data_IF_080876609968
#
_entry.id   IF_080876609968
#
_cell.length_a   1.000
_cell.length_b   1.000
_cell.length_c   1.000
_cell.angle_alpha   90.00
_cell.angle_beta   90.00
_cell.angle_gamma   90.00
#
_symmetry.space_group_name_H-M   'P 1'
#
loop_
_entity.id
_entity.type
_entity.pdbx_description
1 polymer ?
#
# COMPACT_ATOMS: atom_id res chain seq x y z
N UNK A 1 63.64 0.00 -14.52
CA UNK A 1 62.85 0.86 -14.45
C UNK A 1 63.00 1.68 -13.19
N UNK A 2 62.69 3.22 -13.41
CA UNK A 2 63.34 3.59 -12.25
C UNK A 2 62.51 4.23 -11.02
N UNK A 3 62.76 4.12 -10.11
CA UNK A 3 62.16 4.40 -8.78
C UNK A 3 61.37 5.57 -8.85
N UNK A 4 61.78 6.10 -9.52
CA UNK A 4 61.21 7.91 -9.44
C UNK A 4 59.66 7.64 -10.71
N UNK A 5 59.89 6.79 -11.69
CA UNK A 5 58.79 6.77 -12.70
C UNK A 5 58.06 5.95 -12.03
N UNK A 6 58.07 5.09 -11.23
CA UNK A 6 56.98 4.15 -10.56
C UNK A 6 56.57 4.87 -9.69
N UNK A 7 56.78 6.25 -8.59
CA UNK A 7 56.11 6.84 -7.86
C UNK A 7 54.80 7.80 -8.25
N UNK A 8 55.61 8.09 -9.69
CA UNK A 8 54.69 8.83 -10.76
C UNK A 8 53.62 8.56 -10.88
N UNK A 9 53.61 6.96 -11.57
CA UNK A 9 52.20 6.04 -12.10
C UNK A 9 51.42 5.76 -11.39
N UNK A 10 51.95 5.07 -9.82
CA UNK A 10 51.10 5.05 -8.67
C UNK A 10 50.72 6.23 -8.40
N UNK A 11 50.99 7.50 -8.32
CA UNK A 11 50.60 8.93 -7.78
C UNK A 11 49.45 9.12 -9.37
N UNK A 12 49.48 8.59 -10.15
CA UNK A 12 48.50 8.81 -11.66
C UNK A 12 47.59 8.04 -11.65
N UNK A 13 47.72 7.01 -11.30
CA UNK A 13 46.45 5.69 -10.88
C UNK A 13 45.83 5.97 -9.75
N UNK A 14 46.31 6.61 -8.31
CA UNK A 14 45.45 7.14 -7.12
C UNK A 14 44.29 7.93 -7.60
N UNK A 15 45.51 8.87 -8.71
CA UNK A 15 44.03 9.62 -8.71
C UNK A 15 42.99 9.91 -9.86
N UNK A 16 43.58 8.70 -10.97
CA UNK A 16 42.52 8.82 -11.92
C UNK A 16 41.35 7.64 -10.88
N UNK A 17 41.55 7.06 -9.99
CA UNK A 17 40.35 6.08 -8.84
C UNK A 17 39.81 7.08 -8.18
N UNK A 18 40.46 8.55 -8.09
CA UNK A 18 39.39 9.37 -7.40
C UNK A 18 38.12 10.19 -8.16
N UNK A 19 38.12 10.07 -9.40
CA UNK A 19 37.49 10.66 -10.85
C UNK A 19 36.39 9.66 -11.12
N UNK A 20 36.28 8.57 -10.43
CA UNK A 20 35.16 7.62 -10.96
C UNK A 20 34.08 8.37 -9.94
N UNK A 21 32.82 9.38 -10.51
CA UNK A 21 31.57 9.42 -9.95
C UNK A 21 31.12 8.41 -9.25
N UNK A 22 31.28 8.33 -8.31
CA UNK A 22 29.80 7.72 -7.38
C UNK A 22 28.91 8.49 -7.78
N UNK A 23 28.01 7.21 -8.02
CA UNK A 23 26.65 7.97 -8.64
C UNK A 23 26.20 7.71 -6.99
N UNK A 24 25.96 8.47 -6.34
CA UNK A 24 25.33 8.71 -4.98
C UNK A 24 24.37 8.86 -5.51
N UNK A 25 23.55 7.18 -5.14
CA UNK A 25 21.97 7.29 -4.64
C UNK A 25 21.22 8.23 -4.20
N UNK A 26 20.44 9.24 -4.89
CA UNK A 26 19.76 10.28 -3.46
C UNK A 26 18.98 9.02 -2.60
N UNK A 27 19.46 9.34 -2.07
CA UNK A 27 18.42 8.57 -0.71
C UNK A 27 17.87 9.48 -0.90
N UNK A 28 16.77 8.93 -0.40
CA UNK A 28 15.07 10.23 0.07
C UNK A 28 15.56 10.69 1.23
N UNK A 29 15.37 12.12 1.11
CA UNK A 29 15.64 13.24 2.09
C UNK A 29 14.86 13.05 3.34
N UNK A 30 15.57 12.18 4.53
CA UNK A 30 15.06 11.88 5.77
C UNK A 30 14.56 13.17 6.35
N UNK A 31 12.81 13.28 6.54
CA UNK A 31 11.94 14.36 6.82
C UNK A 31 11.61 15.80 5.59
N UNK A 32 12.25 15.28 4.71
CA UNK A 32 11.33 15.78 3.50
C UNK A 32 9.40 15.62 3.15
N UNK A 33 9.00 16.32 3.36
CA UNK A 33 7.45 16.22 3.45
C UNK A 33 6.82 16.76 1.83
N UNK A 34 6.58 15.87 0.84
CA UNK A 34 6.01 16.02 -0.15
C UNK A 34 4.43 15.98 -0.09
N UNK A 35 3.79 16.78 -0.62
CA UNK A 35 2.31 17.27 -0.65
C UNK A 35 1.52 16.97 -2.27
N UNK A 36 0.78 16.41 -1.92
CA UNK A 36 0.14 16.05 -3.07
C UNK A 36 -1.67 16.36 -3.16
N UNK A 37 -2.26 17.37 -4.00
CA UNK A 37 -2.96 18.00 -4.04
C UNK A 37 -4.41 17.63 -5.28
N UNK A 38 -5.26 17.05 -5.25
CA UNK A 38 -6.19 16.68 -5.83
C UNK A 38 -6.58 18.16 -7.37
N UNK A 39 -6.76 17.68 -8.14
CA UNK A 39 -6.48 19.12 -9.11
C UNK A 39 -8.49 20.19 -9.05
N UNK A 40 -9.04 19.12 -8.69
CA UNK A 40 -10.69 20.10 -8.68
C UNK A 40 -10.79 20.49 -7.50
N UNK A 41 -9.46 21.17 -6.70
CA UNK A 41 -9.74 21.36 -4.95
C UNK A 41 -9.95 22.84 -5.46
N UNK A 42 -10.61 23.85 -4.74
CA UNK A 42 -10.69 25.17 -4.72
C UNK A 42 -9.47 25.43 -4.23
N UNK A 43 -9.17 26.61 -3.93
CA UNK A 43 -8.06 27.69 -3.37
C UNK A 43 -8.60 27.59 -1.86
N UNK A 44 -9.18 28.02 -1.80
CA UNK A 44 -9.65 27.96 -0.32
C UNK A 44 -9.34 26.46 0.50
N UNK A 45 -10.12 25.06 -0.24
CA UNK A 45 -9.84 23.57 0.32
C UNK A 45 -8.27 23.37 0.07
N UNK A 46 -7.52 23.80 -0.78
CA UNK A 46 -6.39 23.81 -1.09
C UNK A 46 -5.28 24.45 0.49
N UNK A 47 -5.69 25.94 0.52
CA UNK A 47 -5.25 26.04 1.94
C UNK A 47 -5.44 25.61 3.20
N UNK A 48 -6.81 25.24 3.20
CA UNK A 48 -7.40 24.19 4.45
C UNK A 48 -6.63 23.25 4.66
N UNK A 49 -6.25 22.46 3.15
CA UNK A 49 -5.80 21.03 3.65
C UNK A 49 -3.96 21.16 3.86
N UNK A 50 -3.11 21.78 3.47
CA UNK A 50 -2.53 22.22 3.53
C UNK A 50 -1.52 22.75 5.33
N UNK A 51 -2.93 23.90 5.71
CA UNK A 51 -2.82 24.11 7.29
C UNK A 51 -3.06 22.66 7.92
N UNK A 52 -3.87 22.12 7.75
CA UNK A 52 -4.43 20.82 8.01
C UNK A 52 -3.31 19.70 8.09
N UNK A 53 -2.45 19.63 7.07
CA UNK A 53 -1.17 18.71 7.32
C UNK A 53 -0.04 19.49 7.72
N UNK A 54 -0.18 20.83 8.11
CA UNK A 54 1.14 21.19 8.80
C UNK A 54 2.15 21.39 8.17
N UNK A 55 2.08 21.81 6.55
CA UNK A 55 2.83 21.52 5.61
C UNK A 55 3.40 23.01 5.56
N UNK A 56 4.94 22.90 5.57
CA UNK A 56 5.72 24.12 5.47
C UNK A 56 5.38 25.17 4.25
N UNK A 57 5.73 26.25 4.49
CA UNK A 57 4.80 27.59 3.53
C UNK A 57 5.73 27.14 2.23
N UNK A 58 6.98 26.39 2.13
CA UNK A 58 7.60 26.32 0.66
C UNK A 58 7.43 24.65 0.54
N UNK A 59 6.75 23.70 0.88
CA UNK A 59 6.53 22.62 1.05
C UNK A 59 6.21 22.26 -1.03
N UNK A 60 6.94 21.17 -1.42
CA UNK A 60 6.98 20.59 -2.79
C UNK A 60 5.53 19.84 -2.84
N UNK A 61 4.87 20.52 -3.78
CA UNK A 61 3.26 20.24 -3.90
C UNK A 61 3.39 19.71 -5.67
N UNK A 62 2.67 18.55 -5.68
CA UNK A 62 2.15 17.73 -6.50
C UNK A 62 0.62 17.47 -7.00
N UNK A 63 0.44 17.69 -8.19
CA UNK A 63 -1.09 17.42 -8.33
C UNK A 63 -1.25 16.10 -9.30
N UNK A 64 -2.55 15.64 -8.97
CA UNK A 64 -3.51 14.54 -9.27
C UNK A 64 -4.26 14.99 -10.01
N UNK A 65 -4.71 14.30 -11.13
CA UNK A 65 -5.94 14.98 -11.87
C UNK A 65 -6.70 13.41 -12.05
N UNK A 66 -8.68 13.84 -11.88
CA UNK A 66 -9.04 12.59 -12.51
C UNK A 66 -8.92 11.92 -13.34
N UNK A 67 -7.95 12.36 -14.35
CA UNK A 67 -7.91 11.39 -15.49
C UNK A 67 -6.76 10.24 -15.32
N UNK A 68 -6.03 10.69 -14.17
CA UNK A 68 -4.93 9.68 -13.72
C UNK A 68 -5.84 8.48 -13.09
N UNK A 69 -6.52 9.27 -11.99
CA UNK A 69 -7.51 8.13 -11.07
C UNK A 69 -8.24 7.04 -12.37
N UNK A 70 -8.92 7.65 -13.20
CA UNK A 70 -9.71 7.16 -14.58
C UNK A 70 -8.49 6.13 -15.02
N UNK A 71 -7.01 6.48 -15.54
CA UNK A 71 -6.48 5.65 -15.98
C UNK A 71 -5.81 4.17 -15.02
N UNK A 72 -5.89 4.64 -14.09
CA UNK A 72 -5.29 3.31 -13.09
C UNK A 72 -6.25 3.05 -12.61
N UNK A 73 -7.50 3.50 -11.99
CA UNK A 73 -8.53 2.70 -11.60
C UNK A 73 -10.08 1.68 -12.63
N UNK A 74 -9.71 2.59 -13.69
CA UNK A 74 -11.22 2.57 -14.55
C UNK A 74 -11.27 1.10 -15.04
N UNK A 75 -10.41 0.43 -14.98
CA UNK A 75 -10.60 -1.18 -15.18
C UNK A 75 -10.73 -2.03 -14.06
N UNK A 76 -10.86 -1.28 -13.04
CA UNK A 76 -11.24 -2.27 -11.65
C UNK A 76 -12.59 -1.87 -10.99
N UNK A 77 -13.24 -0.34 -11.39
CA UNK A 77 -14.06 0.00 -10.65
C UNK A 77 -14.77 0.90 -11.51
N UNK A 78 -16.36 0.86 -11.08
CA UNK A 78 -17.06 1.78 -12.26
C UNK A 78 -16.45 3.06 -11.71
N UNK A 79 -16.78 4.08 -13.06
CA UNK A 79 -16.86 5.87 -13.17
C UNK A 79 -17.64 6.64 -11.72
N UNK A 80 -18.60 5.60 -11.80
CA UNK A 80 -19.43 6.60 -10.54
C UNK A 80 -18.90 6.16 -9.46
N UNK A 81 -17.86 5.29 -9.13
CA UNK A 81 -17.33 5.22 -7.71
C UNK A 81 -16.00 6.05 -7.81
N UNK A 82 -15.26 5.53 -8.93
CA UNK A 82 -14.02 7.02 -9.20
C UNK A 82 -14.28 8.52 -9.23
N UNK A 83 -15.71 8.64 -9.60
CA UNK A 83 -15.90 9.84 -9.58
C UNK A 83 -15.83 11.05 -10.67
N UNK A 84 -15.97 12.32 -10.44
CA UNK A 84 -15.48 13.20 -11.55
C UNK A 84 -14.32 14.37 -11.25
N UNK A 85 -13.98 14.36 -9.69
CA UNK A 85 -13.52 15.22 -9.11
C UNK A 85 -12.26 14.34 -8.41
N UNK A 86 -11.25 14.61 -8.73
CA UNK A 86 -10.12 14.65 -7.67
C UNK A 86 -10.10 15.25 -6.61
N UNK A 87 -10.21 15.19 -5.51
CA UNK A 87 -10.03 15.85 -4.57
C UNK A 87 -9.32 15.63 -3.15
N UNK A 88 -8.94 14.18 -2.78
CA UNK A 88 -8.24 13.28 -2.02
C UNK A 88 -7.23 14.05 -2.12
N UNK A 89 -6.50 14.09 -0.81
CA UNK A 89 -4.82 14.81 -0.81
C UNK A 89 -4.15 13.95 -0.08
N UNK A 90 -2.51 14.20 -0.01
CA UNK A 90 -1.62 13.37 0.60
C UNK A 90 -0.73 14.37 1.14
N UNK A 91 0.04 14.30 2.38
CA UNK A 91 1.37 14.84 2.80
C UNK A 91 2.10 12.98 2.92
N UNK A 92 2.82 13.59 2.33
CA UNK A 92 4.32 12.42 2.41
C UNK A 92 5.46 12.85 3.54
N UNK A 93 5.98 12.52 4.26
CA UNK A 93 7.28 12.35 5.03
C UNK A 93 7.96 11.59 4.92
N UNK A 94 9.06 11.47 4.40
CA UNK A 94 10.01 10.70 4.04
C UNK A 94 10.76 10.39 5.51
N UNK A 95 10.82 8.67 6.17
CA UNK A 95 11.38 8.53 7.32
C UNK A 95 12.33 7.75 7.19
N UNK A 96 13.21 7.57 8.27
CA UNK A 96 14.46 6.65 8.12
C UNK A 96 14.74 5.23 7.48
N UNK A 97 15.33 4.47 6.90
CA UNK A 97 15.21 3.17 6.36
C UNK A 97 14.77 2.13 8.14
N UNK A 98 14.06 0.84 7.57
CA UNK A 98 13.43 0.31 8.49
C UNK A 98 12.26 0.89 9.49
N UNK A 99 11.96 2.60 9.47
CA UNK A 99 10.32 2.92 10.02
C UNK A 99 9.57 2.47 9.43
N UNK A 100 9.32 1.50 8.45
CA UNK A 100 8.06 1.31 7.75
C UNK A 100 7.23 2.37 7.31
N UNK A 101 6.09 2.10 6.93
CA UNK A 101 4.98 2.62 6.34
C UNK A 101 3.67 2.60 7.52
N UNK A 102 3.72 4.18 8.00
CA UNK A 102 2.90 4.76 9.06
C UNK A 102 1.45 5.70 7.61
N UNK A 103 0.01 5.03 8.17
CA UNK A 103 -0.63 6.30 7.89
C UNK A 103 -1.92 6.51 8.05
N UNK A 104 -1.99 7.54 8.29
CA UNK A 104 -3.42 8.22 8.77
C UNK A 104 -4.54 8.94 8.14
N UNK A 105 -5.54 8.80 8.39
CA UNK A 105 -6.60 9.11 7.29
C UNK A 105 -7.70 10.09 7.82
N UNK A 106 -8.10 10.81 7.00
CA UNK A 106 -9.48 11.77 7.87
C UNK A 106 -10.60 12.52 6.86
N UNK A 107 -11.31 12.26 6.64
CA UNK A 107 -12.63 12.24 5.97
C UNK A 107 -12.16 11.33 4.88
N UNK A 108 -11.66 9.79 4.67
CA UNK A 108 -11.54 8.68 3.70
C UNK A 108 -12.88 7.35 4.70
N UNK A 109 -13.60 7.16 3.60
CA UNK A 109 -14.66 6.32 4.45
C UNK A 109 -14.74 5.11 2.91
N UNK A 110 -13.74 4.65 1.91
CA UNK A 110 -13.61 3.69 2.01
C UNK A 110 -12.74 3.14 1.82
N UNK A 111 -11.61 3.64 1.74
CA UNK A 111 -9.98 2.86 1.40
C UNK A 111 -9.74 3.04 2.99
N UNK A 112 -8.99 2.00 3.52
CA UNK A 112 -8.81 1.96 5.17
C UNK A 112 -7.11 2.33 5.01
N UNK A 113 -6.69 2.73 6.05
CA UNK A 113 -5.29 3.44 5.96
C UNK A 113 -4.30 2.08 6.19
N UNK A 114 -4.64 0.46 6.53
CA UNK A 114 -4.27 -0.44 5.85
C UNK A 114 -4.54 -1.02 4.89
N UNK A 115 -5.39 -0.58 3.67
CA UNK A 115 -5.20 -0.99 2.63
C UNK A 115 -4.44 -0.04 1.67
N UNK A 116 -4.23 0.86 2.35
CA UNK A 116 -3.13 1.99 1.42
C UNK A 116 -1.62 1.56 1.77
N UNK A 117 -1.24 1.08 3.04
CA UNK A 117 -0.10 0.35 3.41
C UNK A 117 -0.11 -0.81 2.96
N UNK A 118 -0.91 -1.87 2.58
CA UNK A 118 -0.95 -2.56 1.71
C UNK A 118 -0.30 -2.40 0.38
N UNK A 119 -1.23 -1.34 -0.70
CA UNK A 119 -0.99 -1.11 -1.69
C UNK A 119 1.12 -0.46 -1.94
N UNK A 120 0.72 0.04 -1.16
CA UNK A 120 1.81 0.92 -1.23
C UNK A 120 3.54 0.30 -0.95
N UNK A 121 3.40 -0.87 -0.25
CA UNK A 121 4.36 -1.96 0.33
C UNK A 121 4.74 -2.88 -1.13
N UNK A 122 3.02 -2.81 -2.36
CA UNK A 122 3.64 -4.00 -3.26
C UNK A 122 3.76 -2.38 -4.62
N UNK A 123 3.78 -1.72 -3.95
CA UNK A 123 4.24 -0.35 -5.50
C UNK A 123 5.78 -0.14 -5.09
N UNK A 124 6.16 -0.84 -4.40
CA UNK A 124 8.07 -0.43 -3.54
C UNK A 124 8.12 0.74 -2.41
N UNK A 125 6.80 1.29 -2.38
CA UNK A 125 7.28 2.63 -1.04
C UNK A 125 7.26 2.02 -0.34
N UNK A 126 8.39 2.75 0.41
CA UNK A 126 9.30 2.28 1.61
C UNK A 126 9.63 3.59 2.74
N UNK A 127 9.43 3.10 4.14
CA UNK A 127 9.78 4.33 5.22
C UNK A 127 9.47 5.55 4.86
N UNK A 128 7.81 5.93 5.19
CA UNK A 128 7.15 7.17 5.40
C UNK A 128 5.72 7.31 5.94
N UNK A 129 5.91 8.49 6.52
CA UNK A 129 4.60 8.45 7.49
C UNK A 129 3.26 9.21 6.61
N UNK A 130 2.01 8.78 6.23
CA UNK A 130 1.51 9.33 5.24
C UNK A 130 0.34 10.11 6.29
N UNK A 131 -0.21 11.12 5.32
CA UNK A 131 -1.58 11.56 6.16
C UNK A 131 -2.40 11.81 4.94
N UNK A 132 -3.52 11.25 4.57
CA UNK A 132 -4.36 11.43 3.59
C UNK A 132 -5.82 12.06 4.02
N UNK A 133 -6.38 13.28 3.30
CA UNK A 133 -7.47 13.48 3.74
C UNK A 133 -8.36 14.22 2.16
N UNK A 134 -9.15 14.53 2.78
CA UNK A 134 -9.80 15.90 1.63
C UNK A 134 -11.11 16.48 2.39
N UNK A 135 -11.74 17.24 1.43
CA UNK A 135 -12.25 18.39 2.63
C UNK A 135 -13.74 17.97 2.76
N UNK A 136 -13.98 16.63 2.25
CA UNK A 136 -15.27 16.16 2.29
C UNK A 136 -14.92 14.07 2.14
N UNK A 137 -16.25 13.80 3.30
CA UNK A 137 -16.08 12.37 2.94
C UNK A 137 -16.07 12.19 1.31
N UNK A 138 -14.91 11.24 1.00
CA UNK A 138 -14.47 10.64 -0.44
C UNK A 138 -14.13 9.58 -0.35
N UNK A 139 -14.21 8.85 -1.06
CA UNK A 139 -13.78 6.65 -1.61
C UNK A 139 -11.95 6.90 -1.00
N UNK A 140 -11.21 8.51 -1.68
CA UNK A 140 -9.95 7.87 -0.54
C UNK A 140 -9.12 7.52 -2.21
N UNK A 141 -9.63 7.08 -3.23
CA UNK A 141 -8.50 6.05 -4.47
C UNK A 141 -7.53 7.60 -5.12
N UNK A 142 -7.84 8.64 -5.08
CA UNK A 142 -6.79 9.26 -5.94
C UNK A 142 -5.68 9.46 -5.03
N UNK A 143 -6.05 9.34 -3.92
CA UNK A 143 -4.73 9.47 -3.33
C UNK A 143 -3.40 8.76 -3.16
N UNK A 144 -3.48 7.12 -3.72
CA UNK A 144 -2.39 6.29 -4.07
C UNK A 144 -1.97 6.53 -4.92
N UNK A 145 -2.30 7.44 -6.03
CA UNK A 145 -1.70 7.56 -7.16
C UNK A 145 -1.01 8.51 -6.77
N UNK A 146 -1.31 9.50 -6.17
CA UNK A 146 -0.47 11.13 -5.22
C UNK A 146 0.54 10.37 -4.99
N UNK A 147 0.48 9.27 -3.22
CA UNK A 147 1.33 9.13 -2.73
C UNK A 147 3.13 8.75 -3.48
N UNK A 148 2.57 7.61 -4.39
CA UNK A 148 3.07 6.56 -5.65
C UNK A 148 4.15 7.69 -6.59
N UNK A 149 3.38 8.94 -6.42
CA UNK A 149 3.90 10.18 -7.40
C UNK A 149 5.02 10.78 -6.71
N UNK A 150 4.86 11.11 -5.35
CA UNK A 150 5.52 12.05 -4.09
C UNK A 150 6.71 10.60 -3.76
N UNK A 151 6.59 9.60 -4.29
CA UNK A 151 7.75 8.80 -3.58
C UNK A 151 8.62 8.82 -5.05
N UNK A 152 7.83 8.30 -6.23
CA UNK A 152 8.71 8.64 -7.65
C UNK A 152 9.77 9.66 -7.66
N UNK A 153 9.02 11.17 -7.53
CA UNK A 153 9.51 12.73 -7.30
C UNK A 153 10.87 12.58 -6.00
N UNK A 154 10.55 12.26 -4.79
CA UNK A 154 11.70 12.19 -3.44
C UNK A 154 13.01 11.05 -3.97
N UNK A 155 12.26 10.46 -4.13
CA UNK A 155 13.58 9.18 -4.59
C UNK A 155 14.27 9.07 -5.71
N UNK A 156 13.95 9.62 -6.97
CA UNK A 156 14.30 9.75 -7.85
C UNK A 156 14.15 8.31 -8.92
N UNK A 157 13.38 7.65 -8.53
CA UNK A 157 13.04 6.20 -8.81
C UNK A 157 11.57 6.31 -9.59
N UNK A 158 11.44 5.97 -10.54
CA UNK A 158 10.36 5.26 -11.66
C UNK A 158 9.94 3.98 -11.01
N UNK A 159 8.16 3.98 -10.73
CA UNK A 159 7.79 3.02 -10.45
C UNK A 159 7.22 2.58 -11.37
N UNK A 160 7.90 0.79 -11.73
CA UNK A 160 7.08 0.49 -13.44
C UNK A 160 5.51 0.73 -13.36
N UNK A 161 4.71 1.37 -14.21
CA UNK A 161 3.56 1.26 -14.56
C UNK A 161 2.84 -0.08 -14.64
N UNK A 162 3.28 -1.20 -14.86
CA UNK A 162 2.22 -2.56 -14.37
C UNK A 162 2.12 -2.99 -12.43
N UNK A 163 3.06 -2.36 -12.10
CA UNK A 163 3.73 -2.57 -10.24
C UNK A 163 2.29 -1.10 -10.13
N UNK A 164 2.25 0.06 -10.59
CA UNK A 164 1.63 1.11 -10.19
C UNK A 164 -0.32 0.13 -10.08
N UNK A 165 -0.24 -0.35 -11.48
CA UNK A 165 -2.04 -0.61 -11.80
C UNK A 165 -2.18 -2.07 -10.54
N UNK A 166 -1.13 -2.79 -10.42
CA UNK A 166 -1.74 -3.92 -9.74
C UNK A 166 -1.67 -3.53 -8.24
N UNK A 167 -0.89 -2.67 -7.43
CA UNK A 167 -0.99 -1.75 -6.23
C UNK A 167 -2.33 -1.33 -6.31
N UNK A 168 -2.91 -0.59 -7.35
CA UNK A 168 -4.55 -0.14 -7.48
C UNK A 168 -5.52 -0.89 -7.39
N UNK A 169 -5.47 -1.80 -8.36
CA UNK A 169 -6.10 -3.46 -8.33
C UNK A 169 -5.73 -3.69 -7.13
N UNK A 170 -5.11 -3.97 -6.37
CA UNK A 170 -4.96 -4.99 -4.81
C UNK A 170 -5.51 -4.08 -4.20
N UNK A 171 -5.86 -2.23 -3.85
CA UNK A 171 -6.46 -1.63 -3.36
C UNK A 171 -7.70 -1.80 -3.35
N UNK A 172 -8.04 -1.62 -4.69
CA UNK A 172 -9.71 -1.51 -4.89
C UNK A 172 -10.33 -3.20 -4.71
N UNK A 173 -9.62 -4.40 -4.84
CA UNK A 173 -10.13 -6.02 -4.87
C UNK A 173 -10.43 -5.98 -3.23
N UNK A 174 -9.24 -5.84 -2.25
CA UNK A 174 -9.36 -4.99 -0.82
C UNK A 174 -11.02 -4.54 -0.46
N UNK A 175 -10.64 -3.49 -0.79
CA UNK A 175 -11.70 -2.29 -0.45
C UNK A 175 -13.18 -3.23 -0.73
N UNK A 176 -13.07 -4.03 -2.28
CA UNK A 176 -14.44 -4.50 -2.23
C UNK A 176 -14.79 -5.77 -0.92
N UNK A 177 -13.96 -6.40 -1.30
CA UNK A 177 -13.52 -7.63 -0.16
C UNK A 177 -14.48 -6.95 1.01
N UNK A 178 -13.57 -6.01 1.77
CA UNK A 178 -14.09 -5.11 2.29
C UNK A 178 -16.12 -5.01 2.62
N UNK A 179 -16.30 -4.20 1.84
CA UNK A 179 -18.10 -3.61 1.37
C UNK A 179 -18.39 -5.28 1.76
N UNK A 180 -18.17 -7.08 1.75
CA UNK A 180 -18.76 -7.92 1.55
C UNK A 180 -18.38 -9.03 3.19
N UNK A 181 -16.69 -8.68 3.73
CA UNK A 181 -16.66 -9.20 4.70
C UNK A 181 -16.26 -7.82 6.23
N UNK A 182 -16.30 -7.17 6.10
CA UNK A 182 -15.64 -5.74 6.62
C UNK A 182 -14.33 -5.31 6.00
N UNK A 183 -14.07 -4.36 6.39
CA UNK A 183 -13.12 -3.67 5.65
C UNK A 183 -11.89 -3.90 6.61
N UNK A 184 -11.63 -3.74 8.13
CA UNK A 184 -10.74 -4.86 8.89
C UNK A 184 -10.27 -5.79 8.26
N UNK A 185 -11.42 -6.74 8.20
CA UNK A 185 -10.87 -8.11 8.46
C UNK A 185 -10.76 -8.32 6.11
N UNK A 186 -10.56 -7.41 5.47
CA UNK A 186 -10.23 -7.49 4.23
C UNK A 186 -8.85 -7.07 3.97
N UNK A 187 -8.50 -6.27 4.63
CA UNK A 187 -7.30 -5.75 5.37
C UNK A 187 -6.54 -6.54 5.94
N UNK A 188 -6.92 -7.38 7.13
CA UNK A 188 -5.99 -8.29 7.86
C UNK A 188 -5.88 -9.26 6.74
N UNK A 189 -6.82 -9.94 5.72
CA UNK A 189 -6.62 -10.92 5.52
C UNK A 189 -5.40 -11.20 4.13
N UNK A 190 -5.59 -9.60 3.42
CA UNK A 190 -4.26 -9.25 2.76
C UNK A 190 -3.16 -9.52 3.11
N UNK A 191 -2.90 -8.50 4.03
CA UNK A 191 -1.59 -8.65 4.48
C UNK A 191 -0.99 -10.19 5.38
N UNK A 192 -1.76 -11.14 6.06
CA UNK A 192 -1.54 -12.22 6.43
C UNK A 192 -1.28 -13.16 4.99
N UNK A 193 -1.75 -12.77 3.67
CA UNK A 193 -1.84 -13.57 2.56
C UNK A 193 -0.26 -13.01 2.22
N UNK A 194 0.31 -11.56 2.16
CA UNK A 194 1.32 -11.13 1.73
C UNK A 194 2.17 -11.45 2.56
N UNK A 195 2.14 -11.60 3.76
CA UNK A 195 3.63 -12.94 4.89
C UNK A 195 3.76 -14.10 4.18
N UNK A 196 2.83 -14.80 4.03
CA UNK A 196 2.93 -16.14 3.61
C UNK A 196 3.72 -16.25 2.00
N UNK A 197 2.80 -15.58 1.27
CA UNK A 197 3.59 -15.11 0.25
C UNK A 197 5.20 -15.14 -0.15
N UNK A 198 5.50 -14.13 0.89
CA UNK A 198 6.85 -13.79 1.39
C UNK A 198 7.42 -14.75 2.12
N UNK A 199 7.04 -15.58 2.85
CA UNK A 199 7.93 -16.47 3.47
C UNK A 199 8.06 -18.04 2.49
N UNK A 200 6.45 -18.52 2.00
CA UNK A 200 6.59 -20.01 1.25
C UNK A 200 6.93 -19.53 -0.31
N UNK A 201 6.45 -18.51 -1.16
CA UNK A 201 7.07 -18.23 -2.36
C UNK A 201 6.14 -19.50 -3.28
N UNK A 202 4.99 -19.41 -3.24
CA UNK A 202 4.33 -20.53 -4.12
C UNK A 202 4.43 -20.32 -5.26
N UNK A 203 4.90 -21.64 -6.05
CA UNK A 203 5.01 -21.24 -7.41
C UNK A 203 3.87 -22.07 -8.44
N UNK A 204 2.75 -22.97 -7.42
CA UNK A 204 1.22 -23.13 -8.28
C UNK A 204 0.87 -22.47 -7.92
N UNK A 205 -0.52 -22.46 -8.31
CA UNK A 205 -1.89 -21.92 -8.74
C UNK A 205 -2.41 -22.77 -7.05
N UNK A 206 -2.13 -24.00 -7.02
CA UNK A 206 -3.08 -24.78 -5.90
C UNK A 206 -2.16 -24.76 -4.64
N UNK A 207 -0.41 -23.95 -4.90
CA UNK A 207 -0.14 -23.67 -3.12
C UNK A 207 -0.24 -22.33 -3.05
N UNK A 208 -0.88 -21.32 -4.01
CA UNK A 208 -1.38 -19.82 -3.71
C UNK A 208 -2.61 -19.94 -3.12
N UNK A 209 -3.82 -21.08 -3.38
CA UNK A 209 -5.04 -21.14 -2.95
C UNK A 209 -4.86 -21.86 -1.73
N UNK A 210 -3.57 -22.66 -0.86
CA UNK A 210 -3.81 -22.53 -0.21
C UNK A 210 -3.50 -22.14 1.00
N UNK A 211 -2.65 -21.27 0.69
CA UNK A 211 -1.88 -19.70 1.68
C UNK A 211 -3.18 -18.97 1.55
N UNK A 212 -4.24 -18.87 0.58
CA UNK A 212 -5.38 -18.42 0.96
C UNK A 212 -6.33 -18.49 1.93
N UNK A 213 -6.34 -20.06 1.85
CA UNK A 213 -7.22 -20.62 2.54
C UNK A 213 -7.00 -20.94 3.77
N UNK A 214 -5.74 -20.64 4.42
CA UNK A 214 -4.63 -20.82 5.04
C UNK A 214 -4.95 -19.25 6.18
N UNK A 215 -4.94 -18.61 5.43
CA UNK A 215 -4.88 -17.13 6.00
C UNK A 215 -6.39 -16.94 6.56
N UNK A 216 -7.50 -16.97 5.54
CA UNK A 216 -8.69 -17.08 5.72
C UNK A 216 -8.99 -18.06 7.40
N UNK A 217 -8.46 -19.04 6.93
CA UNK A 217 -9.12 -19.90 8.24
C UNK A 217 -7.77 -19.10 9.90
N UNK A 218 -6.89 -18.72 9.55
CA UNK A 218 -6.59 -18.31 10.77
C UNK A 218 -7.08 -17.37 11.25
N UNK A 219 -7.66 -16.52 10.38
CA UNK A 219 -8.22 -15.06 10.91
C UNK A 219 -9.70 -15.40 11.13
N UNK A 220 -9.90 -16.30 10.97
CA UNK A 220 -11.50 -16.89 11.21
C UNK A 220 -12.59 -16.22 10.15
N UNK A 221 -12.11 -16.26 8.53
CA UNK A 221 -12.94 -15.69 7.35
C UNK A 221 -13.46 -16.89 6.60
N UNK A 222 -14.63 -16.99 6.63
CA UNK A 222 -15.22 -17.59 5.44
C UNK A 222 -15.21 -16.82 3.96
N UNK A 223 -14.43 -17.91 3.20
CA UNK A 223 -14.53 -16.91 1.90
C UNK A 223 -15.44 -17.95 0.71
N UNK A 224 -15.99 -17.04 0.02
CA UNK A 224 -16.98 -17.67 -1.22
C UNK A 224 -15.86 -17.97 -2.41
N UNK A 225 -16.11 -18.97 -3.55
CA UNK A 225 -15.52 -19.29 -4.05
C UNK A 225 -15.11 -18.31 -5.45
N UNK A 226 -15.75 -17.67 -5.18
CA UNK A 226 -15.54 -16.22 -6.10
C UNK A 226 -14.76 -15.05 -5.64
N UNK A 227 -14.65 -15.24 -3.79
CA UNK A 227 -14.06 -14.36 -3.74
C UNK A 227 -12.22 -15.09 -3.26
N UNK A 228 -12.52 -16.23 -3.61
CA UNK A 228 -11.19 -16.85 -3.68
C UNK A 228 -10.12 -17.09 -4.63
N UNK A 229 -11.27 -17.36 -6.06
CA UNK A 229 -10.92 -17.26 -7.39
C UNK A 229 -10.11 -15.57 -7.24
N UNK A 230 -11.26 -14.35 -7.23
CA UNK A 230 -10.44 -13.03 -7.36
C UNK A 230 -9.35 -12.86 -6.74
N UNK A 231 -8.76 -13.47 -5.19
CA UNK A 231 -7.67 -13.30 -4.82
C UNK A 231 -6.80 -14.04 -5.02
N UNK A 232 -7.32 -15.15 -5.84
CA UNK A 232 -5.65 -15.80 -6.52
C UNK A 232 -5.25 -15.54 -8.04
N UNK A 233 -6.36 -14.70 -8.57
CA UNK A 233 -6.07 -13.74 -9.83
C UNK A 233 -5.51 -12.89 -9.27
N UNK A 234 -5.57 -12.12 -8.74
CA UNK A 234 -4.53 -10.56 -8.07
C UNK A 234 -3.18 -11.28 -7.53
N UNK A 235 -3.42 -12.27 -6.95
CA UNK A 235 -1.85 -12.88 -6.70
C UNK A 235 -1.07 -13.64 -7.97
N UNK A 236 -1.62 -14.15 -8.13
CA UNK A 236 -0.95 -14.48 -9.59
C UNK A 236 -0.48 -13.59 -10.40
N UNK A 237 -0.88 -12.69 -10.69
CA UNK A 237 -0.50 -11.19 -11.15
C UNK A 237 0.54 -10.38 -10.76
N UNK A 238 0.47 -10.28 -9.11
CA UNK A 238 1.36 -9.86 -8.71
C UNK A 238 2.28 -10.77 -8.26
N UNK A 239 2.55 -12.17 -8.35
CA UNK A 239 4.05 -13.04 -8.95
C UNK A 239 4.63 -12.85 -10.10
N UNK A 240 4.00 -12.33 -11.12
CA UNK A 240 4.54 -12.28 -12.56
C UNK A 240 5.60 -10.85 -12.44
N UNK A 241 4.98 -9.71 -11.56
CA UNK A 241 5.79 -8.33 -10.88
C UNK A 241 7.38 -8.71 -10.32
N UNK A 242 7.46 -8.14 -10.86
CA UNK A 242 9.36 -7.79 -9.91
C UNK A 242 8.88 -7.27 -9.14
N UNK A 243 8.38 -7.96 -7.80
CA UNK A 243 8.03 -7.38 -6.57
C UNK A 243 9.47 -8.24 -5.49
N UNK A 244 9.65 -7.27 -5.06
CA UNK A 244 10.74 -7.39 -3.51
C UNK A 244 9.60 -7.36 -2.32
N UNK A 245 9.15 -8.84 -2.54
CA UNK A 245 8.88 -9.38 -1.49
C UNK A 245 8.94 -9.45 0.09
N UNK A 246 10.34 -9.28 0.15
CA UNK A 246 11.16 -9.17 1.28
C UNK A 246 11.11 -7.49 1.71
N UNK A 247 11.04 -6.72 1.15
CA UNK A 247 10.59 -6.03 1.07
C UNK A 247 9.58 -5.45 1.85
N UNK A 248 8.76 -5.68 1.04
CA UNK A 248 7.13 -5.81 0.85
C UNK A 248 7.05 -6.37 2.72
N UNK A 249 7.53 -7.68 3.00
CA UNK A 249 7.13 -8.07 4.78
C UNK A 249 7.80 -7.06 5.65
N UNK A 250 8.53 -6.00 5.34
CA UNK A 250 9.37 -5.47 5.87
C UNK A 250 8.80 -4.36 6.22
N UNK A 251 7.35 -3.78 5.26
CA UNK A 251 6.86 -2.45 5.28
C UNK A 251 5.63 -2.76 6.17
N UNK A 252 5.10 -4.17 5.85
CA UNK A 252 4.15 -4.80 6.31
C UNK A 252 3.91 -4.53 8.04
N UNK A 253 4.99 -4.73 8.80
CA UNK A 253 5.53 -4.57 10.38
C UNK A 253 4.18 -3.99 11.18
N UNK A 254 4.28 -2.78 10.72
CA UNK A 254 3.03 -1.56 11.36
C UNK A 254 1.49 -2.38 10.94
N UNK A 255 1.21 -2.97 9.37
CA UNK A 255 0.05 -3.25 9.68
C UNK A 255 -0.47 -4.64 10.46
N UNK A 256 1.04 -5.40 9.93
CA UNK A 256 1.04 -6.58 11.36
C UNK A 256 0.49 -6.32 13.06
N UNK A 257 1.36 -4.98 13.14
CA UNK A 257 1.21 -4.79 15.02
C UNK A 257 -0.23 -4.48 15.10
N UNK A 258 -0.86 -3.53 14.07
CA UNK A 258 -2.06 -3.27 13.52
C UNK A 258 -3.21 -4.54 14.12
N UNK A 259 -2.91 -5.18 13.13
CA UNK A 259 -3.64 -6.56 13.02
C UNK A 259 -3.44 -7.59 13.95
N UNK A 260 -2.81 -7.10 15.05
CA UNK A 260 -2.35 -8.29 16.29
C UNK A 260 -3.34 -7.69 17.04
N UNK A 261 -2.97 -5.84 17.62
CA UNK A 261 -3.88 -5.42 18.16
C UNK A 261 -5.21 -5.31 17.99
N UNK A 262 -5.62 -5.50 16.48
CA UNK A 262 -7.04 -5.67 16.47
C UNK A 262 -7.48 -6.96 16.96
N UNK A 263 -7.06 -8.12 16.71
CA UNK A 263 -7.46 -9.31 17.11
C UNK A 263 -7.66 -9.47 18.69
N UNK A 264 -6.49 -8.92 19.27
CA UNK A 264 -6.21 -9.00 20.50
C UNK A 264 -7.65 -7.32 21.40
N UNK A 265 -8.73 -6.72 20.38
CA UNK A 265 -8.81 -5.75 21.27
C UNK A 265 -10.47 -6.51 21.24
N UNK A 266 -11.30 -5.83 22.43
CA UNK A 266 -12.93 -6.24 22.09
C UNK A 266 -13.50 -6.40 21.18
N UNK A 267 -13.07 -5.25 20.05
CA UNK A 267 -13.93 -5.80 18.92
C UNK A 267 -13.63 -6.53 18.25
N UNK A 268 -12.65 -6.95 17.86
CA UNK A 268 -12.08 -7.94 17.47
C UNK A 268 -12.30 -9.35 17.95
N UNK A 269 -12.55 -9.39 19.06
CA UNK A 269 -12.46 -10.96 19.87
C UNK A 269 -14.16 -10.88 19.76
N UNK A 270 -15.17 -9.23 19.65
CA UNK A 270 -16.78 -9.56 19.55
C UNK A 270 -16.81 -10.16 17.78
N UNK A 271 -15.85 -9.30 16.98
CA UNK A 271 -15.63 -10.06 15.72
C UNK A 271 -15.63 -11.79 15.51
N UNK A 272 -14.84 -12.46 16.31
CA UNK A 272 -14.52 -13.21 16.27
C UNK A 272 -15.62 -14.03 16.86
N UNK A 273 -16.33 -13.66 18.51
CA UNK A 273 -17.68 -14.68 18.72
C UNK A 273 -18.84 -14.54 18.18
N UNK A 274 -19.12 -13.34 17.18
CA UNK A 274 -20.03 -13.11 16.24
C UNK A 274 -20.47 -13.91 15.09
N UNK A 275 -18.91 -14.52 14.77
CA UNK A 275 -18.55 -15.26 13.61
C UNK A 275 -19.05 -16.45 14.33
N UNK A 276 -18.22 -16.82 15.15
CA UNK A 276 -18.04 -18.21 16.05
C UNK A 276 -20.19 -18.63 16.20
N UNK A 277 -21.02 -17.85 16.81
CA UNK A 277 -22.07 -17.60 16.91
C UNK A 277 -23.01 -17.59 15.70
N UNK A 278 -23.07 -17.30 14.63
CA UNK A 278 -23.27 -17.08 13.11
C UNK A 278 -22.94 -18.32 13.08
N UNK A 279 -21.64 -19.15 12.83
CA UNK A 279 -21.85 -20.58 12.29
C UNK A 279 -22.18 -21.59 13.41
N UNK A 280 -22.64 -21.16 14.38
CA UNK A 280 -23.63 -22.11 15.70
C UNK A 280 -25.16 -21.97 15.04
N UNK A 281 -25.01 -21.09 14.93
CA UNK A 281 -26.91 -20.67 14.27
C UNK A 281 -26.93 -21.52 12.79
N UNK A 282 -26.19 -21.44 12.00
CA UNK A 282 -26.44 -21.90 10.86
C UNK A 282 -25.96 -23.54 11.00
N UNK A 283 -25.41 -24.21 11.58
CA UNK A 283 -25.29 -25.76 11.76
C UNK A 283 -26.76 -25.82 12.70
N UNK A 284 -27.08 -25.06 13.81
CA UNK A 284 -28.78 -25.72 14.15
C UNK A 284 -29.36 -25.52 13.34
N UNK A 285 -29.65 -24.39 12.48
CA UNK A 285 -30.75 -24.39 11.39
C UNK A 285 -30.22 -25.04 10.32
N UNK A 286 -29.24 -25.30 10.03
CA UNK A 286 -29.31 -27.03 9.03
C UNK A 286 -29.77 -28.08 9.51
N UNK A 287 -29.53 -28.28 10.83
CA UNK A 287 -30.11 -29.66 11.70
C UNK A 287 -32.02 -29.58 11.45
N UNK A 288 -32.74 -28.22 11.85
CA UNK A 288 -33.33 -27.87 11.95
C UNK A 288 -34.31 -28.67 10.69
N UNK A 289 -33.60 -28.20 9.43
CA UNK A 289 -34.11 -29.05 7.99
C UNK A 289 -33.94 -30.16 7.51
N UNK A 290 -33.05 -31.02 8.71
CA UNK A 290 -33.55 -32.08 8.35
C UNK A 290 -33.58 -33.09 9.44
N UNK A 291 -34.54 -32.50 10.54
CA UNK A 291 -35.39 -33.36 11.44
C UNK A 291 -36.64 -32.99 10.81
#
# INVERSE_FOLDING_TARGET
>A
MNRKLMKKWVILTIMLCMLVPYKAFADVAVGEMIVTLGENLTPEQKNTLLAEMKAPQDVQTITVSNAEEHEYLGSYISKALIGTKAISSSAVTFEQAGTGLKVESKNINWVTEEMYINALATAGVKDATIYVTAPIPVSGTAALTGIIKAYEVSSDKVIPEDVKQAANEEMVTTAKLGDEIGTEQAAALMTKIKEEMAANKPETPEELRTIIDSAAQDLNITLTEEQIQNLQDLFNKLKELNIDWNAVGDQLTKAKEKLDTFLESEEGQSFIDKIKEGFANLIEAIKALFQ
#
